data_IF_267225562972
#
_entry.id   IF_267225562972
#
_cell.length_a   1.000
_cell.length_b   1.000
_cell.length_c   1.000
_cell.angle_alpha   90.00
_cell.angle_beta   90.00
_cell.angle_gamma   90.00
#
_symmetry.space_group_name_H-M   'P 1'
#
loop_
_entity.id
_entity.type
_entity.pdbx_description
1 polymer ?
#
# COMPACT_ATOMS: atom_id res chain seq x y z
N UNK A 1 -17.02 4.11 -1.28
CA UNK A 1 -15.46 4.32 -1.67
C UNK A 1 -15.57 4.94 -3.20
N UNK A 2 -15.01 6.11 -3.24
CA UNK A 2 -15.13 6.70 -4.62
C UNK A 2 -13.84 6.04 -5.62
N UNK A 3 -12.62 5.91 -4.89
CA UNK A 3 -11.69 4.35 -5.59
C UNK A 3 -11.89 3.33 -6.27
N UNK A 4 -13.38 2.70 -5.95
CA UNK A 4 -14.02 1.54 -6.08
C UNK A 4 -13.51 1.02 -7.67
N UNK A 5 -13.84 -0.10 -7.91
CA UNK A 5 -13.84 -0.22 -9.63
C UNK A 5 -12.95 0.57 -10.60
N UNK A 6 -13.18 1.05 -11.15
CA UNK A 6 -12.74 1.69 -11.80
C UNK A 6 -12.09 3.47 -11.05
N UNK A 7 -13.05 3.81 -10.33
CA UNK A 7 -12.53 4.93 -9.57
C UNK A 7 -10.72 5.08 -9.26
N UNK A 8 -10.25 4.10 -8.87
CA UNK A 8 -8.61 4.21 -8.24
C UNK A 8 -7.81 4.97 -9.08
N UNK A 9 -8.41 5.14 -10.34
CA UNK A 9 -7.58 5.60 -11.45
C UNK A 9 -7.74 7.04 -11.89
N UNK A 10 -8.73 7.53 -11.02
CA UNK A 10 -9.19 8.85 -11.17
C UNK A 10 -8.82 9.81 -9.13
N UNK A 11 -9.01 8.75 -8.58
CA UNK A 11 -8.66 9.29 -7.22
C UNK A 11 -7.34 9.34 -6.33
N UNK A 12 -7.40 9.54 -5.06
CA UNK A 12 -5.80 10.14 -4.33
C UNK A 12 -6.27 9.34 -3.12
N UNK A 13 -4.95 9.46 -2.66
CA UNK A 13 -5.32 8.88 -1.12
C UNK A 13 -6.01 9.19 -0.15
N UNK A 14 -5.87 10.85 -0.04
CA UNK A 14 -6.88 11.66 0.66
C UNK A 14 -7.99 11.36 0.39
N UNK A 15 -8.56 11.23 -0.76
CA UNK A 15 -10.16 11.14 -0.96
C UNK A 15 -10.08 9.16 -0.37
N UNK A 16 -9.41 8.63 -0.53
CA UNK A 16 -9.72 6.98 0.24
C UNK A 16 -9.66 7.39 1.70
N UNK A 17 -8.45 8.00 2.33
CA UNK A 17 -8.85 8.70 3.58
C UNK A 17 -10.11 9.08 4.46
N UNK A 18 -10.54 9.61 3.49
CA UNK A 18 -11.83 10.48 3.78
C UNK A 18 -12.77 9.33 3.58
N UNK A 19 -12.79 8.57 2.86
CA UNK A 19 -14.42 7.73 2.74
C UNK A 19 -13.87 6.59 3.62
N UNK A 20 -12.96 6.43 4.28
CA UNK A 20 -12.60 5.77 5.29
C UNK A 20 -13.03 6.14 6.89
N UNK A 21 -12.81 7.14 6.63
CA UNK A 21 -13.35 8.11 8.25
C UNK A 21 -14.33 8.29 7.85
N UNK A 22 -15.32 8.32 7.18
CA UNK A 22 -17.03 8.28 6.99
C UNK A 22 -17.03 6.71 7.56
N UNK A 23 -16.52 6.03 7.06
CA UNK A 23 -16.95 4.72 7.18
C UNK A 23 -16.72 4.24 8.72
N UNK A 24 -15.65 4.49 8.49
CA UNK A 24 -15.23 4.34 10.27
C UNK A 24 -16.14 5.08 11.43
N UNK A 25 -16.63 6.09 10.90
CA UNK A 25 -17.98 6.71 11.67
C UNK A 25 -19.21 6.33 11.71
N UNK A 26 -19.80 5.60 10.57
CA UNK A 26 -20.80 5.01 10.68
C UNK A 26 -20.49 3.60 11.53
N UNK A 27 -19.77 3.07 11.05
CA UNK A 27 -19.43 1.87 12.36
C UNK A 27 -19.54 2.29 13.52
N UNK A 28 -18.84 3.14 14.36
CA UNK A 28 -19.19 3.21 15.23
C UNK A 28 -20.50 4.00 15.57
N UNK A 29 -21.15 4.35 15.14
CA UNK A 29 -22.59 4.39 15.20
C UNK A 29 -23.26 3.65 15.05
N UNK A 30 -22.87 2.11 14.67
CA UNK A 30 -23.50 0.95 14.73
C UNK A 30 -22.94 0.20 15.94
N UNK A 31 -22.53 0.98 16.72
CA UNK A 31 -21.89 0.20 18.19
C UNK A 31 -20.62 -0.80 17.86
N UNK A 32 -19.89 -0.15 16.83
CA UNK A 32 -18.53 -1.06 16.85
C UNK A 32 -17.89 -0.36 17.33
N UNK A 33 -17.03 -1.07 18.73
CA UNK A 33 -15.83 -0.42 19.66
C UNK A 33 -14.21 -0.85 19.18
N UNK A 34 -14.12 -2.00 18.29
CA UNK A 34 -12.89 -1.82 17.96
C UNK A 34 -12.51 -2.44 16.33
N UNK A 35 -11.94 -1.33 15.82
CA UNK A 35 -12.02 -1.40 14.01
C UNK A 35 -10.62 -1.53 13.93
N UNK A 36 -10.81 -2.67 13.11
CA UNK A 36 -9.36 -3.07 12.76
C UNK A 36 -9.22 -2.71 10.87
N UNK A 37 -8.32 -1.95 10.64
CA UNK A 37 -8.51 -1.88 8.98
C UNK A 37 -7.48 -2.86 8.45
N UNK A 38 -7.49 -3.60 7.21
CA UNK A 38 -6.50 -4.44 7.05
C UNK A 38 -6.29 -4.38 5.03
N UNK A 39 -5.14 -3.48 4.74
CA UNK A 39 -4.77 -3.16 3.24
C UNK A 39 -4.29 -4.62 2.85
N UNK A 40 -4.75 -5.03 1.77
CA UNK A 40 -4.22 -5.64 0.95
C UNK A 40 -3.51 -4.94 -0.67
N UNK A 41 -1.99 -5.06 -0.95
CA UNK A 41 -1.50 -4.26 -2.03
C UNK A 41 -1.46 -3.17 -1.77
N UNK A 42 -2.02 -2.24 -3.31
CA UNK A 42 -2.32 -0.73 -2.96
C UNK A 42 -2.82 -0.47 -1.49
N UNK A 43 -4.17 -1.10 -1.38
CA UNK A 43 -4.79 -0.70 0.00
C UNK A 43 -4.00 -0.81 1.50
N UNK A 44 -2.90 -1.48 1.52
CA UNK A 44 -1.64 -1.10 2.33
C UNK A 44 -1.12 0.59 2.51
N UNK A 45 -1.03 1.51 1.28
CA UNK A 45 -1.09 2.73 1.28
C UNK A 45 -2.08 3.30 2.33
N UNK A 46 -3.60 3.08 1.43
CA UNK A 46 -4.55 3.36 2.54
C UNK A 46 -4.37 3.35 3.57
N UNK A 47 -3.78 2.52 4.11
CA UNK A 47 -3.61 1.89 5.59
C UNK A 47 -2.78 3.20 6.55
N UNK A 48 -1.56 3.18 5.35
CA UNK A 48 -0.10 4.27 5.93
C UNK A 48 -1.15 5.47 5.80
N UNK A 49 -1.57 6.13 4.75
CA UNK A 49 -2.38 7.62 4.73
C UNK A 49 -3.27 7.68 5.84
N UNK A 50 -3.95 6.39 6.39
CA UNK A 50 -5.68 7.00 7.30
C UNK A 50 -4.90 6.77 8.88
N UNK A 51 -3.49 6.17 8.80
CA UNK A 51 -2.77 6.06 10.01
C UNK A 51 -2.80 7.38 10.52
N UNK A 52 -2.53 8.41 10.06
CA UNK A 52 -2.24 9.93 10.44
C UNK A 52 -3.51 10.37 10.51
N UNK A 53 -5.27 10.13 10.19
CA UNK A 53 -6.11 10.41 10.24
C UNK A 53 -6.90 10.44 11.79
N UNK A 54 -6.98 9.25 11.84
CA UNK A 54 -8.19 9.03 13.03
C UNK A 54 -7.64 7.58 13.98
N UNK A 55 -7.76 8.70 15.46
CA UNK A 55 -6.82 7.82 16.53
C UNK A 55 -7.82 6.61 17.25
N UNK A 56 -8.86 6.22 16.14
CA UNK A 56 -10.23 5.02 16.67
C UNK A 56 -9.83 4.13 15.78
N UNK A 57 -9.07 3.87 14.89
CA UNK A 57 -8.58 2.34 14.95
C UNK A 57 -7.75 1.96 15.85
N UNK A 58 -7.98 0.73 15.89
CA UNK A 58 -7.51 -0.05 17.16
C UNK A 58 -6.27 -0.64 16.57
N UNK A 59 -6.33 -1.27 15.22
CA UNK A 59 -4.89 -2.17 14.89
C UNK A 59 -5.04 -2.12 13.42
N UNK A 60 -3.84 -2.30 12.74
CA UNK A 60 -3.47 -2.08 11.18
C UNK A 60 -3.18 -3.46 10.77
N UNK A 61 -3.41 -4.37 9.65
CA UNK A 61 -2.92 -5.13 9.09
C UNK A 61 -2.33 -4.86 7.59
N UNK A 62 -1.00 -5.21 7.18
CA UNK A 62 -0.77 -5.01 5.54
C UNK A 62 -0.30 -6.27 5.56
N UNK A 63 -0.99 -6.78 4.33
CA UNK A 63 -1.00 -7.72 3.39
C UNK A 63 -0.37 -7.44 2.16
N UNK A 64 0.64 -7.78 1.79
CA UNK A 64 1.19 -8.04 0.79
C UNK A 64 1.72 -6.47 -0.05
N UNK A 65 2.35 -5.61 1.31
CA UNK A 65 2.55 -3.89 0.94
C UNK A 65 3.80 -4.19 -0.12
N UNK A 66 3.05 -3.58 -1.66
CA UNK A 66 3.83 -3.25 -2.48
C UNK A 66 4.39 -1.77 -2.52
N UNK A 67 5.51 -1.51 -3.67
CA UNK A 67 5.40 -0.08 -4.00
C UNK A 67 4.99 0.10 -5.52
N UNK A 68 3.70 0.56 -6.04
CA UNK A 68 3.47 0.60 -7.45
C UNK A 68 4.69 1.05 -8.58
N UNK A 69 5.00 2.17 -7.87
CA UNK A 69 6.66 2.55 -8.42
C UNK A 69 8.02 1.51 -8.58
N UNK A 70 7.75 0.52 -7.92
CA UNK A 70 8.76 -0.53 -8.12
C UNK A 70 7.90 -1.77 -8.79
N UNK A 71 6.60 -1.74 -8.35
CA UNK A 71 5.81 -2.48 -9.59
C UNK A 71 5.96 -2.14 -11.17
N UNK A 72 5.89 -0.47 -11.53
CA UNK A 72 6.01 -0.37 -12.78
C UNK A 72 7.36 -0.11 -13.13
N UNK A 73 8.75 -0.13 -12.45
CA UNK A 73 9.77 -0.34 -12.84
C UNK A 73 10.04 -1.97 -13.45
N UNK A 74 9.16 -2.77 -12.69
CA UNK A 74 9.03 -4.64 -12.95
C UNK A 74 8.67 -4.58 -13.78
N UNK A 75 7.41 -4.31 -14.55
CA UNK A 75 6.69 -4.44 -15.58
C UNK A 75 6.70 -3.70 -16.99
N UNK A 76 7.35 -2.39 -16.69
CA UNK A 76 7.81 -2.46 -17.68
C UNK A 76 9.22 -1.74 -17.96
N UNK A 77 9.77 -1.77 -19.90
CA UNK A 77 10.97 -1.37 -20.30
C UNK A 77 11.29 -0.19 -19.65
N UNK A 78 12.88 0.05 -18.83
CA UNK A 78 13.18 1.33 -18.56
C UNK A 78 12.84 2.58 -19.49
N UNK A 79 12.86 2.39 -20.31
CA UNK A 79 12.48 3.44 -21.64
C UNK A 79 11.39 3.94 -21.63
N UNK A 80 10.17 2.59 -21.70
CA UNK A 80 8.93 2.79 -21.90
C UNK A 80 8.35 3.95 -20.50
N UNK A 81 8.93 3.32 -18.84
CA UNK A 81 8.78 4.04 -17.97
C UNK A 81 9.46 5.41 -18.00
N UNK A 82 10.38 5.24 -18.13
CA UNK A 82 11.42 6.95 -18.59
C UNK A 82 10.30 8.19 -18.90
N UNK A 83 9.37 7.55 -20.68
CA UNK A 83 8.98 8.29 -21.43
C UNK A 83 7.47 8.24 -20.75
N UNK A 84 6.91 7.50 -19.47
CA UNK A 84 5.60 8.08 -18.90
C UNK A 84 5.53 8.87 -17.96
N UNK A 85 6.96 8.85 -17.31
CA UNK A 85 7.04 9.27 -16.56
C UNK A 85 7.63 11.32 -16.91
N UNK A 86 8.15 11.03 -17.75
CA UNK A 86 8.54 12.43 -18.41
C UNK A 86 7.37 13.01 -19.03
N UNK A 87 6.57 12.44 -19.78
CA UNK A 87 5.33 12.77 -20.12
C UNK A 87 4.34 13.12 -19.20
N UNK A 88 3.79 12.81 -17.92
CA UNK A 88 3.55 13.06 -17.04
C UNK A 88 3.75 14.88 -16.35
N UNK A 89 5.18 14.46 -16.37
CA UNK A 89 5.55 15.95 -15.64
C UNK A 89 5.38 16.82 -16.81
N UNK A 90 5.58 16.59 -17.48
CA UNK A 90 4.96 18.10 -18.34
C UNK A 90 3.73 18.20 -18.92
N UNK A 91 2.97 17.00 -18.66
CA UNK A 91 1.52 17.47 -18.71
C UNK A 91 0.96 17.98 -17.39
N UNK A 92 1.85 17.64 -16.22
CA UNK A 92 1.70 18.82 -14.53
C UNK A 92 1.98 20.05 -15.09
N UNK A 93 3.18 20.10 -15.50
CA UNK A 93 3.67 21.61 -15.84
C UNK A 93 2.91 22.50 -16.66
N UNK A 94 2.23 21.92 -17.61
CA UNK A 94 1.50 22.53 -18.46
C UNK A 94 -0.10 22.43 -18.03
N UNK A 95 -0.94 22.30 -16.46
CA UNK A 95 -1.88 22.33 -15.62
C UNK A 95 -2.16 21.25 -15.56
N UNK A 96 -2.56 20.48 -17.07
CA UNK A 96 -3.01 18.98 -16.89
C UNK A 96 -3.50 18.08 -16.53
N UNK A 97 -3.36 18.26 -15.01
CA UNK A 97 -4.13 17.25 -14.24
C UNK A 97 -4.59 16.05 -14.14
N UNK A 98 -5.41 16.31 -14.81
CA UNK A 98 -6.98 15.75 -14.85
C UNK A 98 -7.02 15.07 -16.17
N UNK A 99 -6.34 15.13 -17.33
CA UNK A 99 -6.19 14.53 -18.41
C UNK A 99 -5.64 13.24 -18.40
N UNK A 100 -6.00 12.32 -19.20
CA UNK A 100 -5.69 11.02 -19.38
C UNK A 100 -4.59 10.37 -19.99
N UNK A 101 -3.44 9.66 -19.42
CA UNK A 101 -2.06 9.50 -19.70
C UNK A 101 -2.82 8.32 -21.18
N UNK A 102 -2.05 8.60 -22.20
CA UNK A 102 -2.11 7.83 -23.51
C UNK A 102 -1.71 6.47 -22.95
N UNK A 103 -2.62 5.88 -23.68
CA UNK A 103 -2.13 4.47 -23.28
C UNK A 103 -0.91 3.59 -23.45
N UNK A 104 -0.60 3.58 -24.63
CA UNK A 104 0.98 3.73 -24.85
C UNK A 104 1.47 3.56 -23.76
N UNK A 105 1.87 4.80 -22.89
CA UNK A 105 2.57 5.06 -22.17
C UNK A 105 2.05 4.29 -20.25
N UNK A 106 1.26 3.33 -21.02
CA UNK A 106 1.14 2.63 -19.38
C UNK A 106 1.28 1.19 -19.61
N UNK A 107 1.74 0.52 -18.31
CA UNK A 107 1.73 -0.88 -18.72
C UNK A 107 0.14 -1.85 -19.05
N UNK A 108 0.10 -2.59 -20.10
CA UNK A 108 -1.29 -3.44 -19.98
C UNK A 108 -1.85 -4.01 -20.02
N UNK A 109 -1.37 -4.51 -18.66
CA UNK A 109 -1.72 -4.90 -17.24
C UNK A 109 -3.32 -3.58 -16.47
N UNK A 110 -3.06 -2.68 -16.85
CA UNK A 110 -3.98 -1.27 -16.67
C UNK A 110 -5.05 -1.33 -17.64
N UNK A 111 -6.01 -1.44 -17.71
CA UNK A 111 -7.34 -0.97 -18.65
C UNK A 111 -7.91 0.17 -17.94
N UNK A 112 -8.01 0.85 -17.34
CA UNK A 112 -8.71 1.56 -17.15
C UNK A 112 -8.19 2.89 -17.58
N UNK A 113 -8.74 4.23 -18.03
CA UNK A 113 -8.31 5.66 -18.23
C UNK A 113 -7.47 6.06 -17.13
N UNK A 114 -5.89 5.97 -16.71
CA UNK A 114 -5.96 6.77 -15.75
C UNK A 114 -5.37 8.52 -15.74
N UNK A 115 -5.82 9.00 -15.03
CA UNK A 115 -5.68 11.00 -14.88
C UNK A 115 -4.23 11.10 -14.83
N UNK A 116 -3.49 11.91 -15.65
CA UNK A 116 -2.06 12.86 -15.16
C UNK A 116 -1.90 12.27 -14.13
N UNK A 117 -2.43 12.90 -13.50
CA UNK A 117 -2.16 13.28 -11.71
C UNK A 117 -1.98 12.27 -10.70
N UNK A 118 -3.55 11.39 -10.85
CA UNK A 118 -2.69 9.72 -10.09
C UNK A 118 -2.08 8.94 -10.94
N UNK A 119 -1.37 8.89 -12.09
CA UNK A 119 -0.62 8.14 -13.01
C UNK A 119 0.92 8.61 -12.46
N UNK A 120 1.00 9.72 -12.10
CA UNK A 120 2.32 10.76 -11.46
C UNK A 120 2.60 9.93 -10.18
N UNK A 121 1.31 9.92 -9.19
CA UNK A 121 1.58 9.85 -7.82
C UNK A 121 1.99 8.48 -7.72
N UNK A 122 1.09 7.39 -8.79
CA UNK A 122 1.62 5.57 -8.93
C UNK A 122 3.39 5.74 -8.97
N UNK A 123 3.92 6.46 -9.72
CA UNK A 123 5.42 6.08 -10.69
C UNK A 123 6.29 6.86 -10.30
N UNK A 124 5.89 8.12 -9.71
CA UNK A 124 7.14 9.17 -9.38
C UNK A 124 7.60 8.96 -7.61
N UNK A 125 9.04 9.23 -7.99
CA UNK A 125 9.19 9.15 -6.45
C UNK A 125 8.00 10.47 -5.69
N UNK A 126 7.85 10.26 -4.75
CA UNK A 126 6.92 10.73 -3.66
C UNK A 126 6.62 10.24 -2.48
N UNK A 127 5.61 10.93 -1.90
CA UNK A 127 4.88 10.65 -0.63
C UNK A 127 4.22 9.43 -0.46
N UNK A 128 3.41 8.96 -1.24
CA UNK A 128 2.55 8.01 -1.67
C UNK A 128 3.67 6.39 -2.16
N UNK A 129 4.53 6.91 -2.05
CA UNK A 129 5.26 5.39 -2.15
C UNK A 129 5.99 5.40 -1.17
N UNK A 130 5.19 4.56 -0.11
CA UNK A 130 5.68 3.96 1.18
C UNK A 130 6.91 2.69 0.97
N UNK A 131 6.36 1.89 0.47
CA UNK A 131 7.02 0.93 0.21
C UNK A 131 8.05 0.07 -0.11
N UNK A 132 8.55 1.77 -1.11
CA UNK A 132 10.18 1.09 -2.05
C UNK A 132 11.28 0.61 -1.37
N UNK A 133 11.91 -0.50 -2.11
CA UNK A 133 13.29 -0.62 -1.55
C UNK A 133 14.56 0.39 -1.09
N UNK A 134 14.01 1.57 -2.22
CA UNK A 134 15.38 2.30 -2.06
C UNK A 134 15.23 3.42 -1.18
N UNK A 135 14.29 3.84 -0.49
CA UNK A 135 14.03 4.54 0.74
C UNK A 135 15.35 4.66 1.48
N UNK A 136 15.92 5.78 1.92
CA UNK A 136 16.78 5.74 2.81
C UNK A 136 16.20 6.12 4.33
N UNK A 137 17.14 5.53 5.15
CA UNK A 137 16.47 5.20 6.34
C UNK A 137 15.92 6.77 7.35
N UNK A 138 16.17 7.80 6.91
CA UNK A 138 15.48 9.13 7.58
C UNK A 138 14.27 8.85 6.54
N UNK A 139 14.05 8.66 5.21
CA UNK A 139 12.79 8.67 4.64
C UNK A 139 11.50 7.82 5.08
N UNK A 140 12.12 6.70 5.32
CA UNK A 140 11.71 5.84 5.83
C UNK A 140 10.95 5.54 7.31
N UNK A 141 11.98 6.31 8.11
CA UNK A 141 11.44 6.74 9.49
C UNK A 141 10.62 7.32 9.56
N UNK A 142 10.72 8.63 8.59
CA UNK A 142 9.76 9.90 8.49
C UNK A 142 8.01 9.41 7.93
N UNK A 143 8.21 8.15 7.50
CA UNK A 143 6.91 7.65 6.83
C UNK A 143 6.15 6.76 7.76
N UNK A 144 7.44 5.89 8.22
CA UNK A 144 6.66 4.84 9.37
C UNK A 144 6.66 4.75 11.36
N UNK A 145 7.13 6.44 11.19
CA UNK A 145 6.55 6.71 12.82
C UNK A 145 5.28 6.87 13.22
N UNK A 146 4.39 6.71 11.92
CA UNK A 146 2.93 7.36 12.18
C UNK A 146 2.45 5.88 12.47
N UNK A 147 3.21 4.56 12.42
CA UNK A 147 2.45 3.64 12.79
C UNK A 147 2.30 3.38 14.33
N UNK A 148 1.37 3.94 15.03
CA UNK A 148 1.23 4.00 16.73
C UNK A 148 0.42 3.15 17.10
N UNK A 149 -0.23 2.27 16.68
CA UNK A 149 -1.18 1.27 16.34
C UNK A 149 -0.40 -0.17 16.29
N UNK A 150 -0.77 -1.34 17.35
CA UNK A 150 -0.53 -2.42 16.96
C UNK A 150 -0.80 -3.33 15.72
N UNK A 151 0.43 -3.22 14.49
CA UNK A 151 0.32 -3.35 13.34
C UNK A 151 0.68 -4.75 13.01
N UNK A 152 0.23 -5.70 12.05
CA UNK A 152 0.95 -6.73 11.50
C UNK A 152 0.79 -6.40 9.91
N UNK A 153 2.25 -6.84 9.76
CA UNK A 153 2.79 -6.59 8.67
C UNK A 153 3.70 -8.27 7.96
N UNK A 154 2.75 -8.62 6.67
CA UNK A 154 2.82 -9.97 5.83
C UNK A 154 3.16 -9.78 4.34
N UNK A 155 4.60 -9.59 4.35
CA UNK A 155 5.30 -9.46 2.79
C UNK A 155 5.03 -10.68 2.17
N UNK A 156 4.54 -11.61 0.91
CA UNK A 156 4.45 -12.22 0.25
C UNK A 156 6.12 -12.69 -0.02
N UNK A 157 6.06 -14.15 0.13
CA UNK A 157 7.87 -14.07 -0.56
C UNK A 157 7.61 -14.04 -1.96
N UNK A 158 7.14 -15.06 -2.99
CA UNK A 158 7.27 -15.18 -4.08
C UNK A 158 6.07 -13.66 -4.86
N UNK A 159 5.75 -12.59 -4.07
CA UNK A 159 4.95 -11.83 -5.02
C UNK A 159 5.67 -11.59 -6.17
N UNK A 160 5.02 -11.61 -7.08
CA UNK A 160 5.48 -11.34 -8.28
C UNK A 160 5.11 -10.29 -9.15
N UNK A 161 4.87 -9.07 -8.07
CA UNK A 161 4.78 -7.55 -8.49
C UNK A 161 6.55 -6.72 -7.79
N UNK A 162 7.38 -7.94 -6.51
CA UNK A 162 8.15 -6.93 -6.50
C UNK A 162 9.14 -8.27 -7.21
N UNK A 163 10.77 -7.58 -7.99
CA UNK A 163 11.60 -7.91 -8.60
C UNK A 163 12.23 -9.38 -7.19
N UNK A 164 12.49 -9.89 -8.05
CA UNK A 164 13.55 -11.55 -7.09
C UNK A 164 14.44 -11.03 -6.75
N UNK A 165 15.24 -10.32 -6.94
CA UNK A 165 16.50 -9.38 -6.40
C UNK A 165 16.41 -8.72 -5.49
N UNK A 166 14.41 -8.12 -4.70
CA UNK A 166 14.69 -7.63 -3.50
C UNK A 166 14.58 -8.79 -2.72
N UNK A 167 15.72 -8.38 -1.19
CA UNK A 167 15.17 -9.25 -0.17
C UNK A 167 13.83 -8.77 0.99
N UNK A 168 12.97 -9.47 0.79
CA UNK A 168 11.58 -9.33 1.47
C UNK A 168 11.71 -9.26 2.63
N UNK A 169 12.86 -10.22 3.13
CA UNK A 169 12.86 -10.17 4.52
C UNK A 169 13.79 -9.17 5.27
N UNK A 170 14.84 -9.00 4.20
CA UNK A 170 15.52 -7.83 4.86
C UNK A 170 14.86 -6.56 4.89
N UNK A 171 14.21 -6.21 3.74
CA UNK A 171 13.06 -5.05 3.46
C UNK A 171 11.99 -4.77 4.68
N UNK A 172 11.41 -5.87 4.93
CA UNK A 172 10.56 -6.47 6.00
C UNK A 172 11.28 -5.89 7.38
N UNK A 173 12.76 -6.40 8.01
CA UNK A 173 13.38 -6.16 9.18
C UNK A 173 13.65 -4.30 9.09
N UNK A 174 13.92 -3.87 7.81
CA UNK A 174 13.57 -2.14 7.44
C UNK A 174 12.50 -1.34 7.91
N UNK A 175 11.45 -2.04 7.28
CA UNK A 175 10.19 -1.49 8.17
C UNK A 175 9.96 -1.73 9.13
N UNK A 176 9.91 -2.48 10.02
CA UNK A 176 10.15 -2.98 11.32
C UNK A 176 10.89 -2.12 12.17
N UNK A 177 12.12 -1.73 11.61
CA UNK A 177 12.97 -1.05 12.35
C UNK A 177 12.75 0.48 11.99
N UNK A 178 12.38 0.77 11.05
CA UNK A 178 12.00 2.55 10.60
C UNK A 178 10.45 2.83 12.01
N UNK A 179 9.63 1.39 11.70
CA UNK A 179 8.28 1.94 12.91
C UNK A 179 8.41 2.59 14.29
N UNK A 180 7.39 2.52 14.59
CA UNK A 180 7.29 2.51 16.44
C UNK A 180 7.20 1.07 16.98
N UNK A 181 7.35 0.74 17.93
CA UNK A 181 7.77 -0.47 18.91
C UNK A 181 6.44 -1.08 18.78
N UNK A 182 5.17 -0.60 18.13
CA UNK A 182 3.64 -1.46 17.82
C UNK A 182 3.48 -2.41 17.09
N UNK A 183 4.62 -2.63 15.97
CA UNK A 183 4.47 -3.74 15.09
C UNK A 183 4.77 -5.05 15.78
N UNK A 184 4.05 -6.22 15.05
CA UNK A 184 3.95 -7.28 15.97
C UNK A 184 4.77 -8.10 15.29
N UNK A 185 5.43 -9.04 16.43
CA UNK A 185 6.16 -10.28 16.08
C UNK A 185 5.56 -11.11 15.38
N UNK A 186 4.49 -11.12 14.97
CA UNK A 186 4.04 -12.05 14.17
C UNK A 186 4.20 -11.69 12.92
N UNK A 187 4.90 -10.53 12.66
CA UNK A 187 4.88 -9.71 11.23
C UNK A 187 6.24 -11.02 10.69
N UNK A 188 6.12 -11.37 9.45
CA UNK A 188 6.83 -12.21 9.11
C UNK A 188 6.50 -12.23 7.16
N UNK A 189 7.62 -12.60 6.73
CA UNK A 189 7.41 -12.93 5.38
C UNK A 189 6.06 -13.91 5.41
N UNK A 190 5.51 -14.27 4.32
CA UNK A 190 4.47 -15.39 4.06
C UNK A 190 5.21 -16.29 3.30
N UNK A 191 5.31 -17.45 3.83
CA UNK A 191 6.19 -18.60 2.98
C UNK A 191 5.01 -19.07 1.73
N UNK A 192 6.18 -18.93 0.40
CA UNK A 192 5.69 -19.55 -0.86
C UNK A 192 4.49 -18.69 -1.36
N UNK A 193 4.27 -17.83 -0.55
CA UNK A 193 2.66 -17.05 -1.57
C UNK A 193 3.00 -15.80 -2.85
N UNK A 194 2.17 -15.99 -3.07
CA UNK A 194 2.19 -15.17 -4.36
C UNK A 194 1.46 -13.74 -4.00
N UNK A 195 1.08 -12.30 -4.55
CA UNK A 195 0.47 -11.37 -4.06
C UNK A 195 -0.85 -11.58 -3.63
N UNK A 196 -1.45 -12.38 -4.10
CA UNK A 196 -2.53 -12.52 -3.83
C UNK A 196 -3.33 -13.60 -2.96
N UNK A 197 -2.15 -14.57 -2.49
CA UNK A 197 -2.26 -15.79 -2.04
C UNK A 197 -3.19 -16.66 -2.34
N UNK A 198 -3.47 -17.41 -3.88
CA UNK A 198 -3.81 -18.31 -4.54
C UNK A 198 -4.18 -19.23 -3.96
N UNK A 199 -2.67 -19.78 -3.48
CA UNK A 199 -2.51 -21.09 -2.67
C UNK A 199 -3.82 -21.33 -1.27
N UNK A 200 -4.00 -22.23 -1.12
CA UNK A 200 -4.28 -22.60 -0.05
C UNK A 200 -3.95 -22.66 1.38
N UNK A 201 -2.48 -22.96 1.42
CA UNK A 201 -1.56 -23.09 2.27
C UNK A 201 -1.67 -21.59 3.16
N UNK A 202 -1.14 -20.59 1.85
CA UNK A 202 -0.44 -19.35 1.97
C UNK A 202 -1.85 -18.42 2.66
N UNK A 203 -3.08 -19.01 1.98
CA UNK A 203 -4.39 -18.18 2.75
C UNK A 203 -4.75 -18.51 4.33
N UNK A 204 -4.43 -20.09 4.38
CA UNK A 204 -4.35 -20.67 6.01
C UNK A 204 -3.54 -19.95 6.72
N UNK A 205 -2.43 -20.03 6.49
CA UNK A 205 -0.89 -19.30 7.20
C UNK A 205 -1.08 -17.89 7.23
N UNK A 206 -1.99 -17.26 6.78
CA UNK A 206 -2.41 -15.42 6.76
C UNK A 206 -3.61 -15.32 8.06
N UNK A 207 -4.26 -16.33 7.45
CA UNK A 207 -6.08 -16.34 8.67
C UNK A 207 -5.13 -16.69 9.68
N UNK A 208 -4.40 -17.78 10.05
CA UNK A 208 -3.94 -17.90 11.51
C UNK A 208 -3.29 -16.99 12.33
N UNK A 209 -2.19 -16.38 11.35
CA UNK A 209 -1.62 -15.24 12.17
C UNK A 209 -2.63 -14.03 12.31
N UNK A 210 -3.05 -13.79 11.35
CA UNK A 210 -3.85 -12.83 11.83
C UNK A 210 -5.24 -12.75 13.07
N UNK A 211 -6.15 -14.09 13.39
CA UNK A 211 -6.09 -14.34 14.25
C UNK A 211 -5.86 -14.56 15.87
N UNK A 212 -4.18 -14.77 15.46
CA UNK A 212 -3.29 -14.68 16.79
C UNK A 212 -3.41 -13.20 16.89
N UNK A 213 -3.05 -12.47 16.14
CA UNK A 213 -2.73 -11.09 16.07
C UNK A 213 -3.71 -10.21 16.65
N UNK A 214 -5.14 -10.66 16.07
CA UNK A 214 -6.11 -9.63 16.81
C UNK A 214 -6.82 -10.27 18.42
N UNK A 215 -6.84 -11.44 18.87
CA UNK A 215 -6.48 -12.00 20.10
C UNK A 215 -5.46 -11.18 20.81
N UNK A 216 -4.06 -11.08 20.35
CA UNK A 216 -2.88 -10.44 20.91
C UNK A 216 -3.73 -8.84 21.63
N UNK A 217 -3.65 -8.14 20.49
CA UNK A 217 -4.70 -6.98 20.94
C UNK A 217 -5.89 -6.91 21.62
N UNK A 218 -6.33 -7.68 21.54
CA UNK A 218 -7.79 -8.16 22.23
C UNK A 218 -7.67 -8.05 23.85
N UNK A 219 -6.59 -8.60 24.06
CA UNK A 219 -6.28 -8.88 25.89
C UNK A 219 -5.08 -7.96 26.48
N UNK A 220 -4.56 -6.31 24.96
CA UNK A 220 -3.84 -5.50 25.49
C UNK A 220 -4.85 -4.44 26.06
#
# INVERSE_FOLDING_TARGET
MRSSYTGWAHSTLDNDATDIAAFVAYLKRLGKKRIVLMGSSTGCQDCMQFMEEDPAIYAYILQAPTSDRLTATTVMAPEDYSCSLDYTREQIAQGNLEGTVPKELIPPLIKEPVTILRWYSLIAPGNEDYFHPDLDEEKMHCKFHVMNRPTLMLPSENDEMIPPSVDKAALLKRWIQASSLMVSQLSAVVPEADHTLSSIVSRRWVADRVVQFLRSVDTA
#
